data_IF_084608634458
#
_entry.id   IF_084608634458
#
_cell.length_a   1.000
_cell.length_b   1.000
_cell.length_c   1.000
_cell.angle_alpha   90.00
_cell.angle_beta   90.00
_cell.angle_gamma   90.00
#
_symmetry.space_group_name_H-M   'P 1'
#
loop_
_entity.id
_entity.type
_entity.pdbx_description
1 polymer ?
#
# COMPACT_ATOMS: atom_id res chain seq x y z
N UNK A 1 15.99 1.78 14.13
CA UNK A 1 14.52 2.28 14.95
C UNK A 1 13.85 0.90 14.70
N UNK A 2 13.43 0.65 16.65
CA UNK A 2 12.36 -0.44 16.69
C UNK A 2 11.13 -0.70 16.39
N UNK A 3 10.57 -1.37 15.59
CA UNK A 3 9.15 -1.37 15.45
C UNK A 3 8.24 -1.32 16.55
N UNK A 4 7.12 -0.57 16.48
CA UNK A 4 6.15 -0.67 17.81
C UNK A 4 4.94 -1.23 17.43
N UNK A 5 4.52 -1.36 16.55
CA UNK A 5 3.62 -1.99 15.56
C UNK A 5 3.83 -2.70 14.14
N UNK A 6 2.83 -3.17 13.59
CA UNK A 6 2.61 -3.95 12.22
C UNK A 6 1.12 -3.80 11.99
N UNK A 7 1.36 -3.59 10.38
CA UNK A 7 0.04 -3.52 9.63
C UNK A 7 -0.51 -5.01 9.09
N UNK A 8 -1.52 -4.87 9.40
CA UNK A 8 -2.41 -5.95 8.81
C UNK A 8 -3.33 -6.22 7.66
N UNK A 9 -2.93 -5.90 6.54
CA UNK A 9 -4.10 -6.15 5.16
C UNK A 9 -4.31 -7.10 4.17
N UNK A 10 -5.05 -6.85 3.45
CA UNK A 10 -5.61 -7.56 1.90
C UNK A 10 -4.26 -7.74 0.82
N UNK A 11 -2.97 -7.00 1.44
CA UNK A 11 -1.69 -7.14 0.21
C UNK A 11 -0.58 -7.73 0.89
N UNK A 12 -0.57 -9.49 0.64
CA UNK A 12 0.22 -10.05 0.69
C UNK A 12 1.62 -9.89 0.12
N UNK A 13 1.72 -9.12 -1.32
CA UNK A 13 2.69 -8.79 -2.01
C UNK A 13 3.25 -7.18 -1.89
N UNK A 14 3.56 -7.13 -2.73
CA UNK A 14 3.71 -5.20 -3.23
C UNK A 14 2.91 -4.86 -4.47
N UNK A 15 2.88 -5.78 -5.10
CA UNK A 15 2.13 -5.52 -6.64
C UNK A 15 0.26 -5.90 -6.65
N UNK A 16 -0.32 -4.15 -6.79
CA UNK A 16 -1.22 -4.10 -6.27
C UNK A 16 -1.99 -3.03 -5.60
N UNK A 17 -0.74 -2.71 -4.48
CA UNK A 17 -0.60 -1.64 -3.28
C UNK A 17 -0.68 -0.12 -3.88
N UNK A 18 -1.61 0.76 -3.52
CA UNK A 18 -2.11 1.76 -3.95
C UNK A 18 -0.58 2.77 -3.96
N UNK A 19 -0.03 3.91 -5.17
CA UNK A 19 1.25 4.35 -4.57
C UNK A 19 1.14 5.70 -3.83
N UNK A 20 -0.33 5.87 -3.15
CA UNK A 20 0.22 6.79 -2.02
C UNK A 20 -0.97 6.20 -0.87
N UNK A 21 -0.90 7.10 -0.10
CA UNK A 21 -2.24 6.84 1.41
C UNK A 21 -3.34 7.20 0.42
N UNK A 22 -4.83 7.32 0.84
CA UNK A 22 -5.61 8.18 0.44
C UNK A 22 -6.27 7.80 -1.07
N UNK A 23 -5.24 7.12 -1.87
CA UNK A 23 -6.17 6.99 -2.93
C UNK A 23 -7.02 5.75 -3.16
N UNK A 24 -7.41 4.89 -2.28
CA UNK A 24 -7.95 4.09 -2.42
C UNK A 24 -8.73 3.94 -1.30
N UNK A 25 -9.96 5.07 -0.57
CA UNK A 25 -10.15 5.05 0.96
C UNK A 25 -11.24 3.29 1.22
N UNK A 26 -11.39 2.93 0.40
CA UNK A 26 -12.26 1.49 0.93
C UNK A 26 -11.19 0.62 1.12
N UNK A 27 -9.53 0.49 1.45
CA UNK A 27 -8.76 -0.21 1.69
C UNK A 27 -9.31 -0.12 3.17
N UNK A 28 -9.40 -1.29 4.02
CA UNK A 28 -9.33 -1.57 5.49
C UNK A 28 -8.04 -1.73 5.60
N UNK A 29 -7.66 -1.62 7.04
CA UNK A 29 -6.44 -2.68 7.80
C UNK A 29 -6.40 -2.10 8.90
N UNK A 30 -5.59 -3.09 9.89
CA UNK A 30 -5.18 -2.86 11.05
C UNK A 30 -4.52 -2.73 11.54
N UNK A 31 -3.75 -2.02 12.57
CA UNK A 31 -2.21 -1.39 13.07
C UNK A 31 -2.65 -2.53 14.58
N UNK A 32 -1.59 -3.40 14.43
CA UNK A 32 -1.24 -4.34 15.43
C UNK A 32 -0.13 -4.16 16.43
N UNK A 33 0.10 -3.27 17.53
CA UNK A 33 0.82 -3.37 18.20
C UNK A 33 2.15 -4.41 18.79
N UNK A 34 2.89 -4.31 18.79
CA UNK A 34 4.15 -5.50 19.59
C UNK A 34 3.81 -5.70 20.88
N UNK A 35 3.89 -6.41 21.09
CA UNK A 35 4.00 -6.85 22.86
C UNK A 35 4.12 -6.02 23.83
N UNK A 36 5.06 -5.30 23.93
CA UNK A 36 6.09 -4.31 24.46
C UNK A 36 4.97 -3.23 24.23
N UNK A 37 4.90 -2.33 23.36
CA UNK A 37 4.15 -1.29 23.47
C UNK A 37 2.06 -1.18 23.35
N UNK A 38 1.84 -2.51 23.85
CA UNK A 38 0.40 -3.30 23.69
C UNK A 38 0.00 -2.26 25.30
N UNK A 39 -0.46 -0.67 25.28
CA UNK A 39 -0.48 0.05 26.45
C UNK A 39 -1.36 0.86 25.98
N UNK A 40 -2.95 1.04 26.49
CA UNK A 40 -4.06 1.85 26.20
C UNK A 40 -4.07 2.87 26.39
N UNK A 41 -2.98 3.26 27.55
CA UNK A 41 -2.70 5.01 28.00
C UNK A 41 -1.97 5.20 27.08
N UNK A 42 -1.06 4.77 26.12
CA UNK A 42 -0.27 5.30 24.82
C UNK A 42 -1.26 5.83 23.42
N UNK A 43 -2.70 5.36 23.93
CA UNK A 43 -3.39 5.81 22.62
C UNK A 43 -4.80 6.42 23.48
N UNK A 44 -4.56 7.13 24.61
CA UNK A 44 -5.40 7.96 24.91
C UNK A 44 -5.84 9.31 24.27
N UNK A 45 -6.84 9.46 23.99
CA UNK A 45 -7.39 10.78 23.15
C UNK A 45 -6.76 10.52 21.39
N UNK A 46 -6.22 9.62 20.87
CA UNK A 46 -6.10 9.59 19.61
C UNK A 46 -7.35 8.97 18.46
N UNK A 47 -8.71 8.71 19.45
CA UNK A 47 -9.67 8.48 19.15
C UNK A 47 -10.68 9.96 18.91
N UNK A 48 -10.19 11.43 18.96
CA UNK A 48 -10.43 12.47 18.59
C UNK A 48 -9.96 13.02 17.25
N UNK A 49 -9.22 12.53 16.85
CA UNK A 49 -8.29 12.71 15.16
C UNK A 49 -8.98 11.60 14.52
N UNK A 50 -9.31 12.50 13.44
CA UNK A 50 -9.42 11.52 12.33
C UNK A 50 -8.60 10.97 11.40
N UNK A 51 -7.36 11.52 11.35
CA UNK A 51 -6.30 10.75 10.58
C UNK A 51 -4.67 10.97 11.22
N UNK A 52 -4.01 9.96 10.89
CA UNK A 52 -2.69 9.86 11.33
C UNK A 52 -1.77 9.49 10.35
N UNK A 53 -0.55 10.06 11.10
CA UNK A 53 0.85 9.78 10.34
C UNK A 53 1.27 8.49 10.88
N UNK A 54 1.50 7.81 9.84
CA UNK A 54 2.46 6.18 9.79
C UNK A 54 3.93 6.61 9.49
N UNK A 55 5.10 6.44 10.14
CA UNK A 55 6.25 6.60 10.48
C UNK A 55 6.39 4.80 10.06
N UNK A 56 7.09 4.07 9.43
CA UNK A 56 7.24 2.92 8.96
C UNK A 56 8.34 2.39 7.44
N UNK A 57 8.64 1.45 7.36
CA UNK A 57 9.68 0.48 6.73
C UNK A 57 9.35 -0.04 5.68
N UNK A 58 9.82 0.51 4.54
CA UNK A 58 9.93 -0.45 3.22
C UNK A 58 11.06 -1.83 3.28
N UNK A 59 10.38 -2.58 4.02
CA UNK A 59 11.07 -3.77 4.43
C UNK A 59 11.74 -4.78 3.68
N UNK A 60 11.43 -4.98 2.57
CA UNK A 60 11.14 -5.47 1.35
C UNK A 60 12.70 -4.69 0.18
N UNK A 61 12.82 -4.00 0.67
CA UNK A 61 13.59 -2.44 -0.52
C UNK A 61 14.30 -2.47 0.03
N UNK A 62 14.96 -3.12 1.11
CA UNK A 62 16.74 -3.15 1.97
C UNK A 62 17.74 -3.25 0.80
N UNK A 63 18.86 -2.04 0.38
CA UNK A 63 19.62 -2.22 -0.59
C UNK A 63 20.79 -2.27 0.10
N UNK A 64 21.63 -2.44 0.34
CA UNK A 64 23.39 -2.61 0.53
C UNK A 64 24.22 -1.05 -0.11
N UNK A 65 23.57 -0.83 -1.41
CA UNK A 65 24.14 0.54 -1.81
C UNK A 65 23.20 0.86 -2.36
N UNK A 66 22.89 2.83 -1.84
CA UNK A 66 21.90 3.60 -2.45
C UNK A 66 22.18 3.93 -3.89
N UNK A 67 21.73 4.83 -4.93
CA UNK A 67 21.79 5.09 -6.07
C UNK A 67 20.76 6.91 -5.44
N UNK A 68 21.75 8.24 -5.84
CA UNK A 68 21.28 9.43 -5.89
C UNK A 68 20.20 9.46 -7.02
N UNK A 69 20.07 8.38 -7.37
CA UNK A 69 18.52 9.08 -8.53
C UNK A 69 18.25 7.75 -9.06
N UNK A 70 16.76 8.07 -8.99
CA UNK A 70 15.72 6.78 -9.43
C UNK A 70 15.33 6.87 -10.82
N UNK A 71 14.46 6.22 -11.20
CA UNK A 71 13.96 6.19 -12.41
C UNK A 71 12.71 6.13 -12.33
N UNK A 72 11.58 7.02 -11.89
CA UNK A 72 10.27 6.78 -11.80
C UNK A 72 9.35 6.70 -12.68
N UNK A 73 8.54 5.35 -12.51
CA UNK A 73 7.62 4.45 -13.56
C UNK A 73 6.47 4.99 -13.98
N UNK A 74 6.44 6.39 -13.40
CA UNK A 74 5.04 7.43 -13.60
C UNK A 74 5.61 8.26 -15.01
N UNK A 75 7.41 8.39 -15.15
CA UNK A 75 8.16 8.88 -16.14
C UNK A 75 8.29 8.36 -17.05
N UNK A 76 7.72 7.05 -17.78
CA UNK A 76 8.03 6.58 -18.60
C UNK A 76 9.15 5.23 -18.29
N UNK A 77 9.89 4.91 -16.97
CA UNK A 77 11.22 4.61 -16.84
C UNK A 77 11.92 5.06 -17.37
N UNK A 78 12.46 6.34 -17.95
CA UNK A 78 13.38 6.49 -19.41
C UNK A 78 14.30 7.79 -18.17
N UNK A 79 13.30 8.53 -17.62
CA UNK A 79 13.74 9.63 -16.88
C UNK A 79 14.36 9.99 -15.69
N UNK A 80 15.35 10.01 -15.33
CA UNK A 80 16.12 10.10 -14.15
C UNK A 80 15.74 11.30 -13.06
N UNK A 81 15.62 10.92 -11.77
CA UNK A 81 15.35 11.91 -10.95
C UNK A 81 16.17 11.91 -9.83
N UNK A 82 16.06 13.23 -9.04
CA UNK A 82 17.23 12.47 -7.75
C UNK A 82 16.43 12.19 -6.29
N UNK A 83 16.79 11.03 -6.01
CA UNK A 83 16.52 10.20 -5.06
C UNK A 83 14.96 10.98 -3.66
N UNK A 84 15.41 12.33 -3.35
CA UNK A 84 15.08 12.90 -2.49
C UNK A 84 14.08 13.66 -2.92
N UNK A 85 13.96 13.66 -4.32
CA UNK A 85 12.79 14.27 -5.30
C UNK A 85 11.40 13.03 -5.66
N UNK A 86 11.68 12.15 -4.78
CA UNK A 86 10.67 11.04 -5.23
C UNK A 86 10.20 10.21 -3.85
N UNK A 87 9.19 9.61 -3.77
CA UNK A 87 9.01 8.59 -2.73
C UNK A 87 9.44 7.10 -2.91
N UNK A 88 10.60 7.53 -3.36
CA UNK A 88 10.75 6.07 -4.15
C UNK A 88 11.31 5.18 -2.49
N UNK A 89 11.59 4.02 -2.64
CA UNK A 89 11.72 2.71 -1.00
C UNK A 89 13.65 3.18 -1.27
N UNK A 90 14.15 3.37 -2.48
CA UNK A 90 15.04 3.19 -2.76
C UNK A 90 16.94 4.14 -2.26
N UNK A 91 15.89 4.35 -0.98
CA UNK A 91 16.43 5.93 0.02
C UNK A 91 18.07 4.95 0.92
N UNK A 92 18.70 6.34 1.14
CA UNK A 92 19.71 5.91 2.69
C UNK A 92 18.62 4.86 3.66
N UNK A 93 17.92 5.59 3.97
CA UNK A 93 17.02 5.16 5.19
C UNK A 93 15.61 4.91 4.29
N UNK A 94 15.08 3.80 4.35
CA UNK A 94 14.29 3.29 3.68
C UNK A 94 12.79 3.24 4.50
N UNK A 95 12.67 4.71 4.93
CA UNK A 95 11.76 5.08 5.51
C UNK A 95 10.35 5.95 4.60
N UNK A 96 9.44 5.05 4.83
CA UNK A 96 7.92 5.40 4.85
C UNK A 96 6.77 6.40 5.13
N UNK A 97 6.49 7.26 4.92
CA UNK A 97 5.34 7.82 5.67
C UNK A 97 4.35 8.25 5.06
N UNK A 98 2.91 7.88 5.06
CA UNK A 98 1.39 7.73 4.95
C UNK A 98 0.41 8.22 6.13
N UNK A 99 -0.40 9.37 5.23
CA UNK A 99 -1.59 9.60 6.82
C UNK A 99 -2.48 8.40 5.99
N UNK A 100 -2.95 8.35 6.83
CA UNK A 100 -4.34 7.69 7.02
C UNK A 100 -5.55 8.07 7.66
N UNK A 101 -6.38 7.52 7.40
CA UNK A 101 -7.96 7.74 8.08
C UNK A 101 -7.81 6.22 8.90
N UNK A 102 -8.32 7.44 10.59
CA UNK A 102 -8.33 6.78 11.44
C UNK A 102 -10.24 5.94 11.64
N UNK A 103 -10.46 4.76 11.64
CA UNK A 103 -12.08 4.77 11.46
C UNK A 103 -12.17 4.13 13.37
N UNK A 104 -11.32 3.57 13.85
CA UNK A 104 -11.69 3.56 15.36
C UNK A 104 -10.08 2.62 16.24
N UNK A 105 -10.39 3.09 17.06
CA UNK A 105 -9.53 2.80 18.48
C UNK A 105 -10.23 1.74 19.20
N UNK A 106 -9.36 0.44 18.94
CA UNK A 106 -10.37 -0.85 19.37
C UNK A 106 -9.89 -1.00 20.82
N UNK A 107 -10.30 -1.73 21.98
CA UNK A 107 -9.50 -1.19 23.57
C UNK A 107 -10.11 -3.01 23.75
N UNK A 108 -11.25 -3.16 23.35
CA UNK A 108 -11.76 -4.69 24.31
C UNK A 108 -11.09 -5.70 23.10
N UNK A 109 -10.37 -5.56 22.46
CA UNK A 109 -9.83 -7.00 21.60
C UNK A 109 -8.38 -7.42 22.31
N UNK A 110 -8.19 -9.00 22.00
CA UNK A 110 -6.97 -9.43 22.49
C UNK A 110 -5.80 -9.10 22.10
N UNK A 111 -5.79 -8.35 21.17
CA UNK A 111 -4.33 -7.54 21.17
C UNK A 111 -4.44 -5.90 21.32
N UNK A 112 -5.39 -5.49 22.15
CA UNK A 112 -5.72 -4.19 22.25
C UNK A 112 -4.14 -4.02 23.05
N UNK A 113 -4.19 -2.26 22.80
CA UNK A 113 -4.83 -1.46 21.80
C UNK A 113 -5.02 -2.03 20.10
N UNK A 114 -5.81 -2.06 19.30
CA UNK A 114 -5.61 -2.05 17.97
C UNK A 114 -6.34 -0.70 17.08
N UNK A 115 -5.59 -0.43 16.18
CA UNK A 115 -5.91 0.58 15.43
C UNK A 115 -6.88 0.06 13.90
N UNK A 116 -7.62 0.56 13.60
CA UNK A 116 -8.17 0.20 12.58
C UNK A 116 -8.68 1.45 11.74
N UNK A 117 -7.79 1.41 10.39
CA UNK A 117 -7.57 2.58 9.51
C UNK A 117 -7.92 2.22 7.79
N UNK A 118 -8.34 2.96 7.57
CA UNK A 118 -8.44 3.14 5.93
C UNK A 118 -7.45 4.67 4.86
N UNK A 119 -7.27 3.47 3.93
CA UNK A 119 -6.51 4.01 2.74
C UNK A 119 -5.39 3.71 2.70
N UNK A 120 -4.72 2.38 3.65
CA UNK A 120 -3.53 2.53 3.31
C UNK A 120 -2.54 1.78 2.39
N UNK A 121 -1.26 2.76 2.04
CA UNK A 121 -0.20 2.07 0.83
C UNK A 121 0.58 1.22 1.51
N UNK A 122 0.29 0.51 2.80
CA UNK A 122 1.32 -0.88 2.71
C UNK A 122 0.95 -2.04 2.43
N UNK A 123 2.74 -2.46 2.49
CA UNK A 123 1.88 -4.61 2.36
C UNK A 123 1.86 -4.91 4.19
N UNK A 124 1.32 -6.00 3.60
CA UNK A 124 0.94 -6.90 4.99
C UNK A 124 1.72 -7.25 5.52
N UNK A 125 1.99 -6.77 7.10
CA UNK A 125 2.85 -7.47 7.88
C UNK A 125 4.20 -6.33 8.14
N UNK A 126 4.26 -4.54 6.94
CA UNK A 126 5.49 -3.74 7.23
C UNK A 126 5.03 -3.58 8.87
N UNK A 127 6.58 -3.07 8.92
CA UNK A 127 6.83 -2.67 10.46
C UNK A 127 6.90 -1.04 10.72
N UNK A 128 5.81 -0.87 11.55
CA UNK A 128 5.73 0.55 11.77
C UNK A 128 6.42 0.96 12.96
N UNK A 129 7.18 2.23 12.81
CA UNK A 129 7.62 2.57 14.28
C UNK A 129 7.50 3.65 14.92
N UNK A 130 6.59 4.39 14.39
CA UNK A 130 5.87 5.61 14.96
C UNK A 130 4.65 5.82 14.35
N UNK A 131 3.70 6.08 15.25
CA UNK A 131 2.07 6.92 14.86
C UNK A 131 2.16 8.21 15.52
N UNK A 132 1.78 9.28 14.48
CA UNK A 132 1.07 10.50 15.12
C UNK A 132 0.33 11.07 14.51
N UNK A 133 -0.60 12.03 15.62
CA UNK A 133 -1.95 12.85 15.05
C UNK A 133 -1.59 13.32 13.75
N UNK A 134 -2.18 13.24 13.11
CA UNK A 134 -2.41 14.74 11.40
C UNK A 134 -3.21 15.64 12.59
N UNK A 135 -2.36 17.21 11.96
CA UNK A 135 -2.95 18.20 12.59
C UNK A 135 -3.07 19.38 11.33
N UNK A 136 -4.74 19.61 11.10
CA UNK A 136 -4.80 20.31 9.95
C UNK A 136 -4.42 21.70 9.84
N UNK A 137 -3.79 22.21 10.33
CA UNK A 137 -3.21 23.68 10.63
C UNK A 137 -1.93 23.71 9.92
N UNK A 138 -1.20 22.41 10.04
CA UNK A 138 0.52 22.30 10.24
C UNK A 138 0.55 21.54 8.98
N UNK A 139 -0.49 20.66 8.99
CA UNK A 139 -0.14 19.28 8.35
C UNK A 139 -0.62 19.55 6.57
N UNK A 140 -1.75 20.72 6.52
CA UNK A 140 -1.76 20.52 5.31
C UNK A 140 -1.92 22.24 4.11
N UNK A 141 -1.20 21.94 3.21
CA UNK A 141 -0.73 22.76 2.44
C UNK A 141 -1.35 22.98 0.74
N UNK A 142 -2.88 23.72 0.78
CA UNK A 142 -3.88 23.55 -0.16
C UNK A 142 -2.76 24.29 -1.44
N UNK A 143 -1.98 25.06 -1.05
CA UNK A 143 -0.92 25.72 -2.17
C UNK A 143 0.34 24.89 -2.63
N UNK A 144 0.32 24.21 -2.29
CA UNK A 144 1.98 23.11 -2.18
C UNK A 144 1.63 22.79 -4.22
N UNK A 145 2.86 22.69 -4.35
CA UNK A 145 3.01 22.19 -6.23
C UNK A 145 3.42 20.59 -5.57
N UNK A 146 2.69 20.14 -6.60
CA UNK A 146 3.21 18.73 -6.59
C UNK A 146 3.96 17.86 -8.10
N UNK A 147 4.57 18.98 -8.57
CA UNK A 147 6.07 18.44 -9.87
C UNK A 147 4.91 17.70 -10.53
N UNK A 148 6.19 16.72 -11.07
CA UNK A 148 5.42 15.58 -12.40
C UNK A 148 4.49 14.39 -11.97
N UNK A 149 3.93 14.75 -10.16
CA UNK A 149 2.92 13.88 -10.11
C UNK A 149 1.67 14.51 -10.20
N UNK A 150 1.25 15.53 -10.54
CA UNK A 150 -0.35 17.02 -10.85
C UNK A 150 -0.70 15.47 -12.13
N UNK A 151 0.53 15.36 -13.10
CA UNK A 151 -0.67 14.80 -14.29
C UNK A 151 -0.72 12.95 -14.87
N UNK A 152 -0.90 12.70 -13.02
CA UNK A 152 -1.26 11.19 -13.29
C UNK A 152 -2.17 11.03 -11.74
N UNK A 153 -2.93 12.32 -11.57
CA UNK A 153 -3.71 11.85 -9.89
C UNK A 153 -5.00 11.36 -10.67
N UNK A 154 -5.41 11.69 -11.49
CA UNK A 154 -6.76 11.71 -12.17
C UNK A 154 -7.00 10.17 -13.05
N UNK A 155 -5.93 9.30 -13.41
CA UNK A 155 -5.72 8.39 -14.02
C UNK A 155 -6.73 6.98 -13.63
N UNK A 156 -7.52 6.95 -13.66
CA UNK A 156 -8.44 5.30 -13.45
C UNK A 156 -9.00 4.69 -14.88
N UNK A 157 -9.09 3.52 -14.34
CA UNK A 157 -9.52 2.26 -15.70
C UNK A 157 -11.47 1.64 -15.17
N UNK A 158 -11.91 1.95 -16.39
CA UNK A 158 -13.40 1.05 -15.75
C UNK A 158 -12.87 -0.27 -15.89
N UNK A 159 -13.32 -0.97 -14.91
CA UNK A 159 -13.44 -2.66 -14.33
C UNK A 159 -14.88 -3.49 -14.75
N UNK A 160 -13.95 -4.27 -15.66
CA UNK A 160 -15.30 -5.43 -15.86
C UNK A 160 -15.00 -6.62 -14.95
N UNK A 161 -15.78 -6.64 -13.63
CA UNK A 161 -15.62 -8.13 -13.11
C UNK A 161 -16.72 -8.77 -13.02
N UNK A 162 -16.78 -9.50 -13.58
CA UNK A 162 -17.94 -11.13 -13.78
C UNK A 162 -18.66 -11.34 -12.38
N UNK A 163 -19.91 -11.09 -12.09
CA UNK A 163 -20.30 -11.28 -10.96
C UNK A 163 -20.10 -12.59 -10.13
N UNK A 164 -20.24 -13.83 -11.01
CA UNK A 164 -19.71 -14.56 -10.83
C UNK A 164 -18.12 -14.95 -9.91
N UNK A 165 -17.06 -14.46 -10.77
CA UNK A 165 -15.93 -14.51 -10.10
C UNK A 165 -15.99 -13.23 -8.65
N UNK A 166 -16.83 -12.25 -8.80
CA UNK A 166 -16.97 -11.07 -7.56
C UNK A 166 -17.47 -12.18 -6.46
N UNK A 167 -18.37 -13.03 -6.63
CA UNK A 167 -18.75 -13.75 -5.71
C UNK A 167 -17.82 -14.57 -4.56
N UNK A 168 -16.68 -14.85 -5.27
CA UNK A 168 -15.76 -15.59 -4.97
C UNK A 168 -14.51 -14.57 -4.03
N UNK A 169 -14.94 -13.23 -3.65
CA UNK A 169 -14.49 -12.38 -2.96
C UNK A 169 -15.26 -12.06 -1.40
N UNK A 170 -14.59 -12.32 -0.28
CA UNK A 170 -15.26 -12.27 0.46
C UNK A 170 -16.02 -10.39 0.53
N UNK A 171 -17.51 -10.49 0.87
CA UNK A 171 -18.55 -9.28 1.00
C UNK A 171 -17.57 -7.80 1.02
N UNK A 172 -16.86 -7.84 1.89
CA UNK A 172 -16.69 -6.84 3.14
C UNK A 172 -15.24 -5.95 1.98
N UNK A 173 -14.46 -7.12 1.56
CA UNK A 173 -13.10 -6.30 0.40
C UNK A 173 -13.49 -6.53 -0.91
N UNK A 174 -14.78 -6.86 -1.70
CA UNK A 174 -14.67 -6.22 -2.83
C UNK A 174 -14.97 -4.71 -3.18
N UNK A 175 -15.52 -3.78 -2.76
CA UNK A 175 -15.66 -2.64 -3.13
C UNK A 175 -13.91 -1.81 -3.22
N UNK A 176 -12.90 -2.50 -1.72
CA UNK A 176 -11.82 -2.06 -1.88
C UNK A 176 -10.96 -2.47 -3.36
N UNK A 177 -10.92 -4.09 -3.32
CA UNK A 177 -10.83 -4.58 -4.46
C UNK A 177 -11.08 -3.99 -5.78
N UNK A 178 -12.38 -3.37 -6.47
CA UNK A 178 -12.65 -2.74 -7.48
C UNK A 178 -11.75 -1.50 -6.85
N UNK A 179 -11.92 -0.96 -6.29
CA UNK A 179 -11.42 0.09 -6.11
C UNK A 179 -10.34 0.44 -7.01
N UNK A 180 -8.81 -0.77 -6.14
CA UNK A 180 -7.42 -1.24 -6.43
C UNK A 180 -7.46 -1.35 -7.96
N UNK A 181 -7.91 -1.76 -8.22
CA UNK A 181 -7.94 -2.47 -9.92
C UNK A 181 -8.47 -1.13 -10.74
N UNK A 182 -8.88 -0.41 -10.04
CA UNK A 182 -9.28 0.88 -11.05
C UNK A 182 -8.86 2.03 -11.12
N UNK A 183 -7.36 1.70 -9.97
CA UNK A 183 -6.39 2.73 -9.53
C UNK A 183 -4.93 2.27 -10.47
N UNK A 184 -5.16 1.46 -11.44
CA UNK A 184 -4.48 0.66 -12.10
C UNK A 184 -3.09 -0.26 -11.66
N UNK A 185 -3.28 -1.15 -11.43
CA UNK A 185 -1.97 -1.44 -10.35
C UNK A 185 -0.43 -1.51 -11.55
N UNK A 186 -1.17 -1.61 -12.90
CA UNK A 186 0.00 -2.03 -13.38
C UNK A 186 1.59 -0.92 -13.41
N UNK A 187 2.47 -1.26 -13.92
CA UNK A 187 3.63 -0.08 -14.00
C UNK A 187 3.14 0.90 -15.06
N UNK A 188 3.14 2.08 -15.48
CA UNK A 188 2.65 3.29 -16.08
C UNK A 188 3.56 2.90 -17.58
N UNK A 189 4.65 1.99 -18.07
CA UNK A 189 5.07 1.97 -19.15
C UNK A 189 4.14 0.39 -19.88
N UNK A 190 3.64 -0.08 -19.05
CA UNK A 190 3.45 -1.84 -19.98
C UNK A 190 1.72 -1.08 -20.45
N UNK A 191 2.00 -0.88 -21.90
CA UNK A 191 0.49 -0.96 -22.47
C UNK A 191 0.29 -2.59 -23.64
N UNK A 192 0.38 -3.75 -23.16
CA UNK A 192 0.09 -5.01 -24.00
C UNK A 192 -1.03 -5.22 -23.48
N UNK A 193 -1.97 -5.12 -24.68
CA UNK A 193 -3.10 -6.09 -24.34
C UNK A 193 -3.13 -7.36 -24.31
N UNK A 194 -2.48 -7.94 -24.79
CA UNK A 194 -2.74 -9.31 -24.46
C UNK A 194 -1.72 -9.86 -23.04
N UNK A 195 -1.20 -9.39 -22.69
CA UNK A 195 -0.21 -9.38 -21.34
C UNK A 195 -1.30 -9.29 -20.25
N UNK A 196 -1.56 -11.09 -19.83
CA UNK A 196 -2.23 -11.16 -18.21
C UNK A 196 -1.25 -10.45 -17.05
N UNK A 197 -2.12 -10.48 -16.06
CA UNK A 197 -1.39 -9.95 -14.52
C UNK A 197 -2.06 -10.72 -13.76
N UNK A 198 -1.47 -11.24 -12.97
CA UNK A 198 -1.78 -11.76 -11.69
C UNK A 198 -1.55 -11.07 -10.37
N UNK A 199 -2.17 -10.25 -9.24
CA UNK A 199 -2.58 -9.86 -8.44
C UNK A 199 -2.94 -10.50 -6.76
N UNK A 200 -2.01 -11.07 -6.30
CA UNK A 200 -2.95 -11.28 -5.19
C UNK A 200 -3.49 -9.99 -4.27
N UNK A 201 -4.29 -10.63 -3.48
CA UNK A 201 -5.08 -9.24 -2.92
C UNK A 201 -6.18 -10.35 -1.62
N UNK A 202 -5.86 -10.22 -0.66
CA UNK A 202 -6.53 -11.33 0.90
C UNK A 202 -5.67 -12.70 0.65
N UNK A 203 -6.68 -13.44 0.26
CA UNK A 203 -5.79 -15.12 -0.11
C UNK A 203 -6.22 -15.33 -1.52
N UNK A 204 -6.66 -14.72 -2.06
CA UNK A 204 -6.71 -14.60 -4.02
C UNK A 204 -5.67 -14.22 -4.31
N UNK A 205 -5.63 -14.73 -5.52
CA UNK A 205 -5.33 -14.19 -7.26
C UNK A 205 -5.79 -13.94 -8.11
N UNK A 206 -5.88 -12.32 -8.44
CA UNK A 206 -7.01 -12.26 -9.44
C UNK A 206 -6.01 -11.34 -10.59
N UNK A 207 -6.52 -12.38 -11.81
CA UNK A 207 -6.32 -12.15 -12.93
C UNK A 207 -6.90 -11.56 -13.87
N UNK A 208 -6.08 -10.32 -14.35
CA UNK A 208 -7.25 -9.42 -15.05
C UNK A 208 -5.65 -8.97 -16.64
N UNK A 209 -6.25 -8.36 -17.44
CA UNK A 209 -5.73 -7.81 -18.37
C UNK A 209 -6.46 -6.76 -18.69
N UNK A 210 -5.60 -5.78 -19.39
CA UNK A 210 -5.93 -4.33 -19.66
C UNK A 210 -6.15 -3.93 -21.48
N UNK A 211 -6.68 -3.58 -21.82
CA UNK A 211 -7.18 -3.24 -23.32
C UNK A 211 -7.50 -1.49 -23.41
N UNK A 212 -6.68 -0.68 -23.62
CA UNK A 212 -7.11 0.90 -23.29
C UNK A 212 -7.28 1.42 -22.05
N UNK A 213 -8.44 1.74 -21.31
CA UNK A 213 -8.88 2.04 -20.48
C UNK A 213 -9.77 1.37 -19.66
N UNK A 214 -9.85 -0.35 -20.29
CA UNK A 214 -10.72 -1.37 -19.36
C UNK A 214 -10.07 -2.42 -19.07
N UNK A 215 -9.97 -2.67 -17.85
CA UNK A 215 -9.48 -3.45 -16.63
C UNK A 215 -10.92 -5.01 -16.81
N UNK A 216 -10.30 -6.14 -17.37
CA UNK A 216 -11.60 -7.16 -17.44
C UNK A 216 -10.45 -8.10 -16.48
N UNK A 217 -11.20 -8.74 -15.57
CA UNK A 217 -10.79 -10.09 -14.46
C UNK A 217 -11.60 -10.88 -15.41
N UNK A 218 -11.01 -11.93 -15.69
CA UNK A 218 -11.06 -13.54 -16.15
C UNK A 218 -10.85 -14.38 -15.71
N UNK A 219 -9.80 -14.10 -14.52
CA UNK A 219 -10.07 -15.48 -13.24
C UNK A 219 -9.81 -15.20 -11.99
N UNK A 220 -10.51 -15.93 -11.05
CA UNK A 220 -9.83 -15.79 -9.46
C UNK A 220 -9.66 -17.24 -9.02
N UNK A 221 -8.28 -17.17 -8.57
CA UNK A 221 -8.10 -18.31 -7.82
C UNK A 221 -7.02 -18.24 -6.56
N UNK A 222 -7.08 -19.56 -5.93
CA UNK A 222 -6.36 -18.84 -3.82
C UNK A 222 -5.39 -18.76 -4.54
N UNK A 223 -4.80 -17.30 -3.89
CA UNK A 223 -3.17 -17.00 -3.34
C UNK A 223 -2.22 -18.19 -2.65
N UNK A 224 -1.40 -18.45 -2.92
CA UNK A 224 -0.37 -19.84 -2.46
C UNK A 224 0.80 -18.94 -2.58
N UNK A 225 1.32 -18.30 -1.46
CA UNK A 225 2.80 -17.54 -0.78
C UNK A 225 3.90 -18.87 -1.62
N UNK A 226 4.40 -18.33 -2.51
CA UNK A 226 5.54 -19.32 -2.57
C UNK A 226 6.73 -19.18 -1.31
N UNK A 227 6.75 -20.18 -0.93
CA UNK A 227 7.84 -20.31 0.18
C UNK A 227 9.31 -19.46 -0.76
N UNK A 228 9.79 -18.77 -0.30
CA UNK A 228 11.21 -18.21 -0.75
C UNK A 228 12.34 -19.12 -0.56
N UNK A 229 12.43 -19.89 -1.63
CA UNK A 229 13.69 -21.05 -1.52
C UNK A 229 14.60 -20.22 -1.18
N UNK A 230 15.43 -20.09 -0.07
CA UNK A 230 16.36 -19.16 0.33
C UNK A 230 17.33 -19.70 -0.26
N UNK A 231 17.77 -18.68 -1.57
CA UNK A 231 19.21 -18.55 -2.30
C UNK A 231 20.28 -18.45 -0.99
N UNK A 232 20.70 -19.78 -0.76
CA UNK A 232 21.93 -20.14 0.07
C UNK A 232 22.97 -19.96 -0.76
N UNK A 233 23.52 -19.19 -0.58
CA UNK A 233 24.90 -18.41 -1.28
C UNK A 233 25.61 -19.61 -2.24
N UNK A 234 26.05 -19.68 -3.49
CA UNK A 234 27.11 -19.94 -4.49
C UNK A 234 28.10 -18.89 -4.23
N UNK A 235 29.04 -18.96 -3.68
CA UNK A 235 30.17 -18.71 -3.72
C UNK A 235 31.08 -19.19 -5.37
N UNK A 236 31.81 -18.41 -5.40
CA UNK A 236 33.09 -18.06 -6.07
C UNK A 236 33.22 -16.73 -7.06
#
# INVERSE_FOLDING_TARGET
MIPIAHIENDFPTKFGIPRQSGRVGALKARIVFEPEYRNVDACRGLEEFSHIWLIWEFSEAKRTKWSPTVRPPRLGGNVRKGVFATRSPFRPNSIGLSCVKLEKVALDEPDSPVLYVEGADLMNGTPIFDIKPYIPYADCHPEATGSFTEYSKDHHLNVEFPQELLERIPGESREALIAVLADDPRPAYQNDPERSYGMPFGEKDIHFRVDGDILRVYNVTEFVKKQQESRADCGK
#
